data_IF_664399687530
#
_entry.id   IF_664399687530
#
_cell.length_a   1.000
_cell.length_b   1.000
_cell.length_c   1.000
_cell.angle_alpha   90.00
_cell.angle_beta   90.00
_cell.angle_gamma   90.00
#
_symmetry.space_group_name_H-M   'P 1'
#
loop_
_entity.id
_entity.type
_entity.pdbx_description
1 polymer ?
#
# COMPACT_ATOMS: atom_id res chain seq x y z
N UNK A 1 15.92 -25.48 33.62
CA UNK A 1 15.66 -24.25 32.92
C UNK A 1 15.91 -22.75 33.37
N UNK A 2 15.93 -22.43 34.17
CA UNK A 2 16.33 -21.13 33.98
C UNK A 2 17.38 -20.80 34.39
N UNK A 3 18.50 -21.30 34.13
CA UNK A 3 19.63 -21.17 33.83
C UNK A 3 19.94 -21.04 32.04
N UNK A 4 19.22 -21.61 31.20
CA UNK A 4 19.00 -21.23 29.91
C UNK A 4 18.45 -20.01 29.53
N UNK A 5 17.57 -19.77 29.70
CA UNK A 5 16.97 -18.83 29.79
C UNK A 5 17.55 -17.16 30.03
N UNK A 6 18.02 -17.41 30.94
CA UNK A 6 18.94 -16.34 31.43
C UNK A 6 20.24 -16.11 30.59
N UNK A 7 21.36 -17.20 30.21
CA UNK A 7 21.79 -16.73 29.18
C UNK A 7 21.00 -16.54 27.34
N UNK A 8 20.11 -16.85 27.18
CA UNK A 8 19.19 -16.04 26.31
C UNK A 8 18.71 -14.72 26.03
N UNK A 9 18.10 -14.49 27.55
CA UNK A 9 18.02 -12.88 27.20
C UNK A 9 19.14 -12.29 27.75
N UNK A 10 20.17 -12.64 28.04
CA UNK A 10 21.84 -12.15 27.42
C UNK A 10 22.17 -11.95 26.68
N UNK A 11 22.03 -12.80 25.70
CA UNK A 11 22.52 -12.85 24.67
C UNK A 11 21.37 -11.93 23.30
N UNK A 12 20.08 -11.87 23.38
CA UNK A 12 19.53 -10.62 22.26
C UNK A 12 19.91 -9.20 23.42
N UNK A 13 20.29 -9.10 24.21
CA UNK A 13 20.63 -7.63 24.99
C UNK A 13 21.64 -6.83 24.05
N UNK A 14 22.74 -7.54 23.32
CA UNK A 14 23.64 -6.95 22.55
C UNK A 14 23.25 -6.65 21.09
N UNK A 15 22.16 -7.11 20.43
CA UNK A 15 21.61 -6.86 18.85
C UNK A 15 21.08 -5.54 19.03
N UNK A 16 20.56 -4.85 19.86
CA UNK A 16 19.64 -3.85 19.76
C UNK A 16 19.94 -2.02 19.44
N UNK A 17 21.64 -2.32 19.37
CA UNK A 17 22.32 -1.00 19.68
C UNK A 17 23.12 -0.25 18.49
N UNK A 18 22.46 -0.45 17.35
CA UNK A 18 23.28 -0.10 15.94
C UNK A 18 22.20 -0.22 15.05
N UNK A 19 21.58 0.78 15.25
CA UNK A 19 20.46 1.02 14.35
C UNK A 19 19.78 2.62 14.02
N UNK A 20 21.17 3.67 14.58
CA UNK A 20 21.10 5.14 14.31
C UNK A 20 21.95 5.85 13.91
N UNK A 21 22.60 5.93 13.46
CA UNK A 21 23.75 6.69 12.78
C UNK A 21 23.34 6.60 11.49
N UNK A 22 23.94 8.28 10.53
CA UNK A 22 23.89 8.22 9.29
C UNK A 22 22.40 8.19 8.55
N UNK A 23 21.82 9.84 7.75
CA UNK A 23 22.68 10.72 7.37
C UNK A 23 21.85 11.91 7.36
N UNK A 24 22.06 12.76 8.33
CA UNK A 24 21.63 14.39 8.44
C UNK A 24 22.82 15.30 7.79
N UNK A 25 22.92 14.92 5.87
CA UNK A 25 23.17 15.63 4.90
C UNK A 25 23.05 16.97 5.26
N UNK A 26 23.19 17.31 6.14
CA UNK A 26 23.13 19.04 6.12
C UNK A 26 23.91 19.70 5.26
N UNK A 27 23.57 19.67 4.03
CA UNK A 27 24.84 20.40 3.04
C UNK A 27 24.98 21.82 3.25
N UNK A 28 26.41 21.77 3.59
CA UNK A 28 26.98 23.26 4.14
C UNK A 28 26.63 24.22 3.18
N UNK A 29 26.15 25.33 3.89
CA UNK A 29 25.62 26.64 2.58
C UNK A 29 26.75 27.12 2.52
N UNK A 30 26.62 27.35 1.16
CA UNK A 30 27.83 28.08 0.93
C UNK A 30 26.50 29.17 0.39
N UNK A 31 27.11 30.15 0.72
CA UNK A 31 26.17 31.62 0.90
C UNK A 31 26.60 31.85 -0.74
N UNK A 32 26.07 32.05 -1.70
CA UNK A 32 26.21 32.42 -2.50
C UNK A 32 24.21 33.05 -2.65
N UNK A 33 24.45 34.88 -2.79
CA UNK A 33 23.14 35.11 -2.75
C UNK A 33 22.22 34.79 -4.18
N UNK A 34 21.33 34.15 -3.90
CA UNK A 34 20.13 34.44 -4.10
C UNK A 34 18.87 34.41 -3.53
N UNK A 35 18.21 35.30 -3.19
CA UNK A 35 16.78 35.19 -2.74
C UNK A 35 15.60 34.20 -3.11
N UNK A 36 16.56 33.08 -3.51
CA UNK A 36 14.81 32.23 -3.70
C UNK A 36 14.47 32.12 -2.34
N UNK A 37 13.38 32.61 -2.06
CA UNK A 37 11.84 32.84 -1.19
C UNK A 37 12.05 31.29 -0.67
N UNK A 38 12.39 30.93 0.59
CA UNK A 38 12.16 29.48 0.94
C UNK A 38 10.83 29.45 1.58
N UNK A 39 9.96 29.96 0.97
CA UNK A 39 8.16 29.67 1.58
C UNK A 39 8.04 28.30 -0.20
N UNK A 40 7.63 27.82 0.28
CA UNK A 40 7.21 26.73 -0.67
C UNK A 40 7.88 25.79 -1.20
N UNK A 41 8.63 24.88 -1.04
CA UNK A 41 9.01 23.75 -0.87
C UNK A 41 7.61 22.50 -0.66
N UNK A 42 6.64 23.00 -0.65
CA UNK A 42 5.87 21.29 -0.46
C UNK A 42 6.04 20.45 -1.19
N UNK A 43 6.46 19.08 -0.61
CA UNK A 43 6.65 17.78 -1.84
C UNK A 43 5.55 17.78 -2.56
N UNK A 44 5.72 18.49 -3.88
CA UNK A 44 4.23 17.83 -4.97
C UNK A 44 4.07 16.54 -4.98
N UNK A 45 2.89 16.21 -4.37
CA UNK A 45 2.29 14.82 -4.17
C UNK A 45 1.89 14.14 -5.67
N UNK A 46 2.42 13.65 -6.59
CA UNK A 46 1.82 13.61 -7.51
C UNK A 46 1.01 12.20 -7.26
N UNK A 47 -0.07 13.19 -7.38
CA UNK A 47 -1.59 12.52 -7.32
C UNK A 47 -1.98 11.45 -8.63
N UNK A 48 -1.67 11.99 -9.80
CA UNK A 48 -1.87 11.09 -10.48
C UNK A 48 -1.19 9.72 -10.77
N UNK A 49 0.03 9.83 -10.05
CA UNK A 49 0.75 8.03 -10.11
C UNK A 49 0.55 7.39 -8.92
N UNK A 50 -0.07 8.23 -7.86
CA UNK A 50 -0.84 7.45 -6.83
C UNK A 50 -2.04 6.59 -7.45
N UNK A 51 -3.28 7.32 -8.19
CA UNK A 51 -4.23 6.71 -9.04
C UNK A 51 -4.02 5.71 -9.79
N UNK A 52 -2.55 6.14 -10.68
CA UNK A 52 -2.43 4.71 -11.42
C UNK A 52 -2.10 3.36 -10.55
N UNK A 53 -1.22 4.16 -9.45
CA UNK A 53 -0.80 2.92 -8.67
C UNK A 53 -1.80 1.85 -7.90
N UNK A 54 -3.19 2.87 -6.85
CA UNK A 54 -4.02 2.04 -7.08
C UNK A 54 -5.17 1.19 -8.40
N UNK A 55 -5.22 1.90 -9.36
CA UNK A 55 -5.84 1.25 -10.42
C UNK A 55 -4.95 0.14 -10.64
N UNK A 56 -3.79 -0.28 -10.30
CA UNK A 56 -3.13 -1.15 -10.88
C UNK A 56 -3.16 -2.53 -9.85
N UNK A 57 -2.79 -1.80 -8.39
CA UNK A 57 -3.19 -2.90 -7.10
C UNK A 57 -5.14 -3.65 -7.41
N UNK A 58 -6.05 -2.30 -7.39
CA UNK A 58 -7.50 -2.80 -7.93
C UNK A 58 -7.49 -4.23 -8.42
N UNK A 59 -6.94 -3.87 -10.12
CA UNK A 59 -6.55 -5.12 -10.88
C UNK A 59 -5.94 -6.31 -10.08
N UNK A 60 -4.97 -6.05 -9.57
CA UNK A 60 -4.57 -7.66 -9.23
C UNK A 60 -5.53 -8.30 -8.17
N UNK A 61 -5.58 -7.12 -7.52
CA UNK A 61 -6.88 -7.77 -6.03
C UNK A 61 -8.38 -8.55 -6.72
N UNK A 62 -8.42 -7.57 -8.11
CA UNK A 62 -9.48 -8.49 -8.78
C UNK A 62 -8.85 -9.92 -9.33
N UNK A 63 -7.93 -10.12 -9.73
CA UNK A 63 -6.84 -11.26 -10.35
C UNK A 63 -7.15 -12.33 -9.10
N UNK A 64 -6.85 -12.01 -8.24
CA UNK A 64 -6.73 -12.81 -7.16
C UNK A 64 -7.88 -13.46 -6.71
N UNK A 65 -8.85 -12.53 -7.02
CA UNK A 65 -10.22 -13.02 -6.27
C UNK A 65 -10.85 -13.43 -6.93
N UNK A 66 -10.30 -13.37 -8.69
CA UNK A 66 -11.10 -14.35 -9.76
C UNK A 66 -10.32 -16.17 -9.63
N UNK A 67 -8.64 -16.05 -9.24
CA UNK A 67 -8.46 -17.13 -8.78
C UNK A 67 -8.96 -17.78 -7.94
N UNK A 68 -9.17 -17.11 -7.14
CA UNK A 68 -10.05 -18.23 -6.11
C UNK A 68 -11.80 -18.52 -6.11
N UNK A 69 -11.99 -18.31 -7.03
CA UNK A 69 -13.53 -18.31 -7.73
C UNK A 69 -13.18 -19.24 -8.36
N UNK A 70 -12.64 -19.33 -9.54
CA UNK A 70 -11.70 -20.75 -10.00
C UNK A 70 -11.64 -21.88 -8.93
N UNK A 71 -10.92 -21.65 -8.10
CA UNK A 71 -10.74 -22.75 -7.39
C UNK A 71 -11.83 -23.52 -6.44
N UNK A 72 -12.87 -22.12 -6.38
CA UNK A 72 -14.01 -22.48 -5.74
C UNK A 72 -15.10 -23.48 -6.63
N UNK A 73 -15.45 -23.00 -7.52
CA UNK A 73 -15.66 -23.67 -8.71
C UNK A 73 -15.84 -24.82 -8.55
N UNK A 74 -14.11 -25.43 -8.73
CA UNK A 74 -13.50 -26.51 -9.11
C UNK A 74 -14.22 -27.68 -7.89
N UNK A 75 -14.08 -27.15 -6.55
CA UNK A 75 -14.51 -28.27 -5.13
C UNK A 75 -15.63 -27.97 -5.23
N UNK A 76 -16.88 -27.32 -5.70
CA UNK A 76 -18.25 -27.34 -5.93
C UNK A 76 -18.60 -28.14 -6.98
N UNK A 77 -18.12 -28.11 -7.64
CA UNK A 77 -17.94 -29.80 -9.15
C UNK A 77 -17.99 -30.48 -8.79
N UNK A 78 -16.46 -31.09 -7.92
CA UNK A 78 -16.47 -32.67 -7.07
C UNK A 78 -16.69 -32.71 -5.65
N UNK A 79 -17.55 -32.13 -4.83
CA UNK A 79 -18.53 -32.04 -3.51
C UNK A 79 -19.08 -33.32 -3.35
N UNK A 80 -19.35 -34.07 -4.04
CA UNK A 80 -20.04 -35.59 -3.90
C UNK A 80 -18.44 -36.48 -3.33
N UNK A 81 -17.32 -35.97 -3.56
CA UNK A 81 -15.79 -36.70 -3.37
C UNK A 81 -15.26 -36.48 -1.74
N UNK A 82 -16.11 -35.28 -0.69
CA UNK A 82 -15.50 -34.51 -0.22
C UNK A 82 -16.41 -34.45 1.38
N UNK A 83 -16.27 -35.08 2.29
CA UNK A 83 -17.28 -34.87 3.19
C UNK A 83 -17.29 -33.53 4.14
N UNK A 84 -17.73 -33.40 5.41
CA UNK A 84 -18.14 -31.99 5.99
C UNK A 84 -16.72 -31.60 6.59
N UNK A 85 -15.35 -31.79 6.25
CA UNK A 85 -14.42 -31.46 6.21
C UNK A 85 -14.15 -29.74 5.51
N UNK A 86 -15.05 -30.10 4.32
CA UNK A 86 -14.99 -29.05 2.96
C UNK A 86 -15.99 -27.88 3.00
N UNK A 87 -16.72 -28.16 4.04
CA UNK A 87 -17.56 -26.91 4.81
C UNK A 87 -16.84 -25.99 5.23
N UNK A 88 -15.91 -25.99 5.80
CA UNK A 88 -14.91 -24.96 6.75
C UNK A 88 -13.73 -24.56 5.85
N UNK A 89 -13.92 -25.32 4.62
CA UNK A 89 -12.72 -25.19 3.44
C UNK A 89 -13.26 -24.26 2.77
N UNK A 90 -14.98 -24.11 2.20
CA UNK A 90 -15.68 -23.46 1.03
C UNK A 90 -15.87 -22.36 1.72
N UNK A 91 -16.54 -21.87 3.11
CA UNK A 91 -17.09 -21.10 3.77
C UNK A 91 -15.47 -19.83 3.85
N UNK A 92 -14.18 -20.74 3.86
CA UNK A 92 -13.38 -19.83 4.11
C UNK A 92 -12.67 -19.41 2.60
N UNK A 93 -12.91 -19.75 1.70
CA UNK A 93 -12.69 -19.73 0.21
C UNK A 93 -13.48 -18.57 -0.02
N UNK A 94 -14.81 -18.52 0.25
CA UNK A 94 -15.69 -17.47 -0.48
C UNK A 94 -15.52 -15.73 1.12
N UNK A 95 -14.88 -16.20 2.06
CA UNK A 95 -14.67 -15.37 2.91
C UNK A 95 -13.26 -14.49 2.24
N UNK A 96 -12.43 -15.60 1.74
CA UNK A 96 -11.37 -15.08 1.06
C UNK A 96 -11.70 -14.18 -0.31
N UNK A 97 -12.68 -14.80 -1.17
CA UNK A 97 -12.66 -13.71 -2.54
C UNK A 97 -13.60 -12.66 -2.10
N UNK A 98 -14.46 -12.58 -0.91
CA UNK A 98 -15.07 -11.52 -0.62
C UNK A 98 -13.75 -10.67 0.11
N UNK A 99 -13.09 -10.35 0.96
CA UNK A 99 -12.00 -10.22 1.08
C UNK A 99 -11.01 -9.01 0.03
N UNK A 100 -10.89 -9.74 -0.94
CA UNK A 100 -9.87 -9.45 -1.91
C UNK A 100 -10.66 -7.82 -3.22
N UNK A 101 -12.53 -8.86 -2.80
CA UNK A 101 -13.34 -7.84 -3.65
C UNK A 101 -13.31 -6.61 -3.28
N UNK A 102 -13.43 -6.28 -1.74
CA UNK A 102 -13.32 -5.66 -1.14
C UNK A 102 -12.07 -4.77 -0.28
N UNK A 103 -11.42 -5.51 -0.72
CA UNK A 103 -10.16 -4.92 -0.80
C UNK A 103 -9.36 -3.99 -2.84
N UNK A 104 -10.20 -4.71 -3.30
CA UNK A 104 -10.23 -3.86 -4.88
C UNK A 104 -10.94 -2.50 -5.11
N UNK A 105 -12.58 -2.77 -4.45
CA UNK A 105 -13.24 -1.18 -4.11
C UNK A 105 -12.59 -0.30 -3.44
N UNK A 106 -11.54 -0.82 -2.06
CA UNK A 106 -10.87 0.31 -1.36
C UNK A 106 -10.28 1.26 -2.53
N UNK A 107 -9.27 -0.16 -2.98
CA UNK A 107 -8.40 0.33 -4.11
C UNK A 107 -9.00 1.65 -5.30
N UNK A 108 -9.85 1.29 -5.89
CA UNK A 108 -10.53 2.10 -6.93
C UNK A 108 -10.75 3.64 -6.07
N UNK A 109 -11.77 3.48 -4.46
CA UNK A 109 -12.28 4.49 -4.65
C UNK A 109 -10.56 5.44 -3.84
N UNK A 110 -9.80 4.70 -3.74
CA UNK A 110 -8.18 5.58 -3.40
C UNK A 110 -8.22 6.40 -4.63
N UNK A 111 -7.67 5.27 -5.76
CA UNK A 111 -7.81 6.15 -7.42
C UNK A 111 -8.38 7.05 -7.44
N UNK A 112 -9.82 7.05 -7.53
CA UNK A 112 -10.86 7.85 -7.23
C UNK A 112 -10.42 9.03 -7.22
N UNK A 113 -10.16 9.66 -5.64
CA UNK A 113 -9.54 10.59 -4.72
C UNK A 113 -8.35 11.25 -5.32
N UNK A 114 -7.59 10.34 -5.49
CA UNK A 114 -6.49 11.01 -5.94
C UNK A 114 -6.23 11.39 -7.34
N UNK A 115 -7.20 10.82 -8.43
CA UNK A 115 -7.70 11.22 -9.82
C UNK A 115 -8.85 12.56 -9.34
N UNK A 116 -8.99 12.97 -8.58
CA UNK A 116 -10.45 14.10 -8.69
C UNK A 116 -9.19 14.73 -8.32
N UNK A 117 -8.30 15.11 -7.62
CA UNK A 117 -7.52 15.93 -6.92
C UNK A 117 -6.15 16.35 -7.70
N UNK A 118 -5.55 15.80 -8.36
CA UNK A 118 -4.88 15.47 -9.74
C UNK A 118 -5.95 16.80 -10.86
N UNK A 119 -6.47 16.35 -10.83
CA UNK A 119 -7.65 16.96 -11.94
C UNK A 119 -8.26 18.74 -11.46
N UNK A 120 -8.20 19.04 -10.10
CA UNK A 120 -8.61 20.03 -9.26
C UNK A 120 -7.06 20.71 -9.20
N UNK A 121 -6.46 20.31 -9.51
CA UNK A 121 -4.67 21.10 -9.25
C UNK A 121 -4.41 21.59 -10.81
N UNK A 122 -4.78 20.43 -11.74
CA UNK A 122 -4.42 20.98 -13.22
C UNK A 122 -6.01 22.26 -13.82
N UNK A 123 -7.21 21.58 -12.96
CA UNK A 123 -7.49 23.40 -13.07
C UNK A 123 -7.29 24.86 -13.06
N UNK A 124 -7.08 24.70 -11.55
CA UNK A 124 -6.93 25.65 -11.16
C UNK A 124 -5.06 26.64 -11.42
N UNK A 125 -4.18 25.33 -11.85
CA UNK A 125 -3.14 26.05 -12.90
C UNK A 125 -3.23 25.87 -14.22
N UNK A 126 -4.39 26.10 -14.67
CA UNK A 126 -5.12 26.10 -16.05
C UNK A 126 -5.72 27.94 -15.78
N UNK A 127 -6.34 27.88 -14.60
CA UNK A 127 -7.17 29.11 -14.50
C UNK A 127 -6.39 30.07 -13.65
N UNK A 128 -5.34 29.97 -13.54
CA UNK A 128 -4.24 30.79 -12.66
C UNK A 128 -3.05 31.15 -13.88
N UNK A 129 -2.79 30.60 -14.95
CA UNK A 129 -2.12 30.48 -16.04
C UNK A 129 -3.13 31.57 -17.29
N UNK A 130 -4.29 31.70 -17.46
CA UNK A 130 -4.75 32.41 -18.37
C UNK A 130 -4.64 33.93 -18.38
N UNK A 131 -4.46 34.81 -19.32
CA UNK A 131 -4.12 36.20 -19.56
C UNK A 131 -5.55 36.85 -19.37
N UNK A 132 -5.47 37.72 -18.91
CA UNK A 132 -6.11 38.80 -18.14
C UNK A 132 -6.81 39.46 -19.46
#
# INVERSE_FOLDING_TARGET
MQKEIRKFVAAISTLGLLASCSETGLIEAKKEDTSVSAQNIRPFVDHDGLARRYESRAGKLLEIAAEHEKRLQYYEDKSYLYGRHEQDSHAHAIALVQKYKLAAEKATESAFHHRMVSQLAKRDYIASSAPH
#
